data_IF_899517043216
#
_entry.id   IF_899517043216
#
_cell.length_a   1.000
_cell.length_b   1.000
_cell.length_c   1.000
_cell.angle_alpha   90.00
_cell.angle_beta   90.00
_cell.angle_gamma   90.00
#
_symmetry.space_group_name_H-M   'P 1'
#
loop_
_entity.id
_entity.type
_entity.pdbx_description
1 polymer ?
#
# COMPACT_ATOMS: atom_id res chain seq x y z
N UNK A 1 -41.28 15.16 -14.79
CA UNK A 1 -40.15 15.11 -15.27
C UNK A 1 -39.11 15.17 -14.25
N UNK A 2 -38.47 13.87 -14.01
CA UNK A 2 -37.19 13.83 -13.67
C UNK A 2 -36.05 13.69 -13.96
N UNK A 3 -34.98 14.75 -12.96
CA UNK A 3 -33.58 15.48 -13.34
C UNK A 3 -33.01 14.24 -14.77
N UNK A 4 -32.58 14.32 -15.81
CA UNK A 4 -31.91 13.52 -17.05
C UNK A 4 -30.63 12.88 -16.00
N UNK A 5 -30.10 12.19 -15.90
CA UNK A 5 -28.77 10.92 -15.36
C UNK A 5 -28.14 12.24 -15.75
N UNK A 6 -27.33 12.63 -14.50
CA UNK A 6 -25.99 13.92 -15.01
C UNK A 6 -24.80 12.72 -14.70
N UNK A 7 -24.00 12.82 -16.25
CA UNK A 7 -23.26 11.66 -16.86
C UNK A 7 -22.30 12.55 -17.47
N UNK A 8 -20.91 12.18 -17.99
CA UNK A 8 -20.15 12.31 -18.91
C UNK A 8 -18.91 13.89 -17.94
N UNK A 9 -19.16 13.77 -17.10
CA UNK A 9 -18.64 14.77 -15.93
C UNK A 9 -16.86 14.19 -15.99
N UNK A 10 -15.72 14.78 -15.92
CA UNK A 10 -14.50 14.68 -15.74
C UNK A 10 -13.46 15.28 -14.79
N UNK A 11 -12.85 14.46 -13.92
CA UNK A 11 -11.84 15.28 -12.47
C UNK A 11 -10.35 14.42 -13.04
N UNK A 12 -9.50 15.98 -13.76
CA UNK A 12 -8.82 15.44 -14.20
C UNK A 12 -7.35 16.56 -13.78
N UNK A 13 -6.19 15.84 -13.01
CA UNK A 13 -5.21 16.74 -12.50
C UNK A 13 -5.31 17.36 -11.45
N UNK A 14 -6.15 16.76 -10.51
CA UNK A 14 -6.50 17.65 -9.32
C UNK A 14 -5.53 16.75 -7.75
N UNK A 15 -5.45 17.95 -7.07
CA UNK A 15 -4.81 17.51 -5.70
C UNK A 15 -5.89 17.52 -4.84
N UNK A 16 -6.05 16.36 -4.61
CA UNK A 16 -7.71 15.99 -3.78
C UNK A 16 -7.42 15.70 -1.70
N UNK A 17 -7.50 16.36 -1.35
CA UNK A 17 -7.19 16.20 0.48
C UNK A 17 -5.70 16.27 0.64
N UNK A 18 -4.72 17.14 -0.24
CA UNK A 18 -3.31 17.41 0.28
C UNK A 18 -3.31 18.66 -0.19
N UNK A 19 -1.99 19.56 0.08
CA UNK A 19 -1.51 20.83 -0.58
C UNK A 19 -0.93 20.66 -1.74
N UNK A 20 -0.76 22.02 -2.30
CA UNK A 20 -0.84 22.22 -4.01
C UNK A 20 1.11 21.10 -4.22
N UNK A 21 1.63 20.59 -3.18
CA UNK A 21 2.55 19.55 -3.64
C UNK A 21 2.55 18.41 -3.22
N UNK A 22 1.57 17.91 -2.72
CA UNK A 22 1.09 16.57 -2.87
C UNK A 22 1.79 15.76 -2.13
N UNK A 23 2.33 16.26 -0.59
CA UNK A 23 3.07 15.95 0.04
C UNK A 23 3.02 15.71 1.46
N UNK A 24 1.89 16.72 1.92
CA UNK A 24 1.34 16.56 3.39
C UNK A 24 -0.49 16.65 3.01
N UNK A 25 -1.16 15.60 3.80
CA UNK A 25 -2.29 16.05 3.88
C UNK A 25 -2.73 16.96 4.65
N UNK A 26 -4.15 17.58 4.05
CA UNK A 26 -4.75 18.46 4.36
C UNK A 26 -6.32 18.32 5.10
N UNK A 27 -6.48 17.30 4.36
CA UNK A 27 -7.95 16.58 5.19
C UNK A 27 -9.19 17.28 3.90
N UNK A 28 -10.06 16.23 3.56
CA UNK A 28 -11.30 16.81 3.24
C UNK A 28 -12.46 15.45 4.43
N UNK A 29 -13.17 16.40 4.85
CA UNK A 29 -14.01 16.24 6.03
C UNK A 29 -14.16 14.33 5.97
N UNK A 30 -14.56 14.01 4.83
CA UNK A 30 -15.08 12.87 4.01
C UNK A 30 -14.21 12.11 3.13
N UNK A 31 -15.27 12.10 2.45
CA UNK A 31 -13.85 11.20 0.92
C UNK A 31 -13.51 12.42 0.24
N UNK A 32 -12.90 12.29 -0.47
CA UNK A 32 -12.30 13.04 -1.88
C UNK A 32 -12.78 12.95 -2.77
N UNK A 33 -13.53 11.77 -3.34
CA UNK A 33 -14.63 11.81 -4.10
C UNK A 33 -15.40 11.07 -4.54
N UNK A 34 -16.95 11.83 -4.92
CA UNK A 34 -18.29 10.73 -4.56
C UNK A 34 -18.71 10.82 -5.67
N UNK A 35 -18.98 9.58 -6.41
CA UNK A 35 -19.69 9.17 -8.02
C UNK A 35 -21.27 8.69 -7.69
N UNK A 36 -22.36 9.23 -8.08
CA UNK A 36 -23.30 8.52 -7.71
C UNK A 36 -24.20 8.61 -9.34
N UNK A 37 -23.51 9.29 -9.93
CA UNK A 37 -23.92 9.83 -11.52
C UNK A 37 -23.15 8.30 -12.45
N UNK A 38 -23.55 8.41 -13.72
CA UNK A 38 -22.72 7.77 -14.95
C UNK A 38 -21.98 8.56 -15.56
N UNK A 39 -21.04 7.23 -16.26
CA UNK A 39 -20.07 7.52 -17.44
C UNK A 39 -19.46 8.68 -17.04
N UNK A 40 -18.78 8.97 -15.98
CA UNK A 40 -17.61 9.96 -15.55
C UNK A 40 -16.51 9.46 -15.63
N UNK A 41 -15.40 10.08 -15.82
CA UNK A 41 -14.06 9.40 -16.22
C UNK A 41 -13.51 10.35 -14.72
N UNK A 42 -12.75 9.59 -13.84
CA UNK A 42 -11.91 10.18 -12.89
C UNK A 42 -10.31 9.92 -13.19
N UNK A 43 -9.56 10.72 -13.68
CA UNK A 43 -8.24 10.88 -13.89
C UNK A 43 -8.15 10.14 -15.42
N UNK A 44 -7.08 9.67 -15.70
CA UNK A 44 -6.69 9.39 -17.28
C UNK A 44 -5.41 8.73 -17.91
N UNK A 45 -5.21 8.80 -18.89
CA UNK A 45 -3.95 7.50 -19.56
C UNK A 45 -2.77 8.39 -18.94
N UNK A 46 -2.84 10.05 -19.41
CA UNK A 46 -1.77 10.64 -19.24
C UNK A 46 -1.45 11.30 -18.07
N UNK A 47 -0.11 11.21 -17.71
CA UNK A 47 0.03 12.19 -16.29
C UNK A 47 -0.49 13.71 -15.83
N UNK A 48 -0.57 14.54 -16.70
CA UNK A 48 -1.56 15.48 -16.47
C UNK A 48 -2.79 15.28 -16.31
N UNK A 49 -3.34 14.23 -16.52
CA UNK A 49 -5.05 13.76 -15.81
C UNK A 49 -5.38 13.04 -15.28
N UNK A 50 -3.47 12.66 -14.34
CA UNK A 50 -3.82 12.04 -13.02
C UNK A 50 -4.16 13.05 -11.61
N UNK A 51 -4.97 12.26 -11.32
CA UNK A 51 -5.09 12.86 -9.88
C UNK A 51 -4.78 12.39 -8.72
N UNK A 52 -4.38 12.93 -7.62
CA UNK A 52 -3.74 12.93 -6.25
C UNK A 52 -4.86 12.56 -5.13
N UNK A 53 -5.30 11.43 -4.87
CA UNK A 53 -6.32 11.40 -3.84
C UNK A 53 -5.78 10.86 -2.28
N UNK A 54 -5.79 11.40 -1.69
CA UNK A 54 -4.99 11.63 -0.82
C UNK A 54 -5.35 11.97 0.66
N UNK A 55 -4.88 11.57 1.77
CA UNK A 55 -4.81 12.61 3.00
C UNK A 55 -6.61 12.79 3.30
N UNK A 56 -7.21 11.86 3.17
CA UNK A 56 -9.13 12.44 3.25
C UNK A 56 -9.11 11.78 4.60
N UNK A 57 -10.35 12.34 5.45
CA UNK A 57 -10.79 11.21 6.61
C UNK A 57 -10.96 10.04 6.66
N UNK A 58 -11.98 9.78 5.46
CA UNK A 58 -13.00 8.59 4.76
C UNK A 58 -11.94 7.71 3.22
N UNK A 59 -12.71 7.81 2.71
CA UNK A 59 -12.22 6.81 1.28
C UNK A 59 -11.51 7.82 0.38
N UNK A 60 -10.73 7.68 -0.11
CA UNK A 60 -10.22 8.18 -1.48
C UNK A 60 -11.42 8.35 -2.30
N UNK A 61 -11.44 7.58 -2.93
CA UNK A 61 -13.00 7.13 -4.06
C UNK A 61 -14.44 6.49 -3.58
N UNK A 62 -15.69 7.22 -3.92
CA UNK A 62 -16.62 6.28 -3.92
C UNK A 62 -17.24 6.40 -4.99
N UNK A 63 -17.78 4.88 -5.28
CA UNK A 63 -18.74 5.08 -6.34
C UNK A 63 -19.92 4.32 -5.92
N UNK A 64 -21.11 5.23 -5.73
CA UNK A 64 -22.62 4.90 -4.43
C UNK A 64 -23.84 4.64 -5.60
N UNK A 65 -24.38 3.52 -5.30
CA UNK A 65 -25.89 3.37 -5.69
C UNK A 65 -26.17 3.30 -6.93
N UNK A 66 -26.44 3.97 -7.84
CA UNK A 66 -26.50 4.13 -9.43
C UNK A 66 -25.37 4.32 -10.44
N UNK A 67 -24.26 4.39 -9.60
CA UNK A 67 -23.36 4.41 -10.34
C UNK A 67 -23.14 3.65 -11.15
N UNK A 68 -22.94 3.86 -12.37
CA UNK A 68 -22.51 2.99 -13.62
C UNK A 68 -21.58 3.47 -14.90
N UNK A 69 -21.01 2.79 -15.61
CA UNK A 69 -20.14 3.31 -16.52
C UNK A 69 -18.97 4.19 -15.84
N UNK A 70 -18.62 3.98 -15.10
CA UNK A 70 -17.52 5.02 -14.38
C UNK A 70 -16.68 4.60 -15.44
N UNK A 71 -15.39 5.77 -15.36
CA UNK A 71 -14.22 5.34 -15.29
C UNK A 71 -12.96 6.19 -14.50
N UNK A 72 -12.23 5.20 -13.74
CA UNK A 72 -11.79 5.35 -12.68
C UNK A 72 -10.08 4.94 -13.51
N UNK A 73 -9.18 6.10 -13.84
CA UNK A 73 -8.08 5.42 -14.55
C UNK A 73 -6.97 6.46 -14.09
N UNK A 74 -5.37 5.88 -14.26
CA UNK A 74 -4.11 6.49 -13.72
C UNK A 74 -4.16 7.47 -12.73
N UNK A 75 -4.94 7.49 -11.83
CA UNK A 75 -4.97 8.23 -10.36
C UNK A 75 -4.08 7.56 -9.22
N UNK A 76 -3.28 8.38 -8.64
CA UNK A 76 -2.88 8.06 -7.13
C UNK A 76 -3.59 8.57 -6.03
N UNK A 77 -3.96 7.23 -4.97
CA UNK A 77 -5.25 7.01 -4.15
C UNK A 77 -4.29 6.65 -3.09
N UNK A 78 -3.85 7.22 -2.08
CA UNK A 78 -2.87 7.36 -0.46
C UNK A 78 -1.44 7.49 -0.58
N UNK A 79 -1.54 7.70 -1.58
CA UNK A 79 0.33 8.06 -1.87
C UNK A 79 0.66 9.85 -2.07
N UNK A 80 1.84 9.93 -2.13
CA UNK A 80 2.28 11.13 -2.38
C UNK A 80 2.44 11.56 -4.09
N UNK A 81 2.34 12.44 -4.47
CA UNK A 81 2.31 12.97 -6.08
C UNK A 81 3.48 12.41 -6.52
N UNK A 82 4.79 11.76 -5.77
CA UNK A 82 5.03 10.95 -6.59
C UNK A 82 5.08 9.50 -6.44
N UNK A 83 4.14 9.13 -6.04
CA UNK A 83 3.74 7.30 -5.92
C UNK A 83 4.56 6.37 -4.56
N UNK A 84 5.73 7.37 -4.21
CA UNK A 84 6.80 6.63 -3.21
C UNK A 84 6.57 6.40 -1.81
N UNK A 85 5.78 7.28 -1.06
CA UNK A 85 5.66 7.34 0.14
C UNK A 85 4.06 7.07 0.14
N UNK A 86 3.77 6.54 1.97
CA UNK A 86 2.36 6.92 1.92
C UNK A 86 1.67 8.03 2.41
N UNK A 87 0.68 8.34 2.05
CA UNK A 87 -0.40 9.38 2.59
C UNK A 87 -1.90 9.09 2.67
N UNK A 88 -1.87 7.95 3.15
CA UNK A 88 -3.14 6.98 3.05
C UNK A 88 -4.54 8.48 3.46
N UNK A 89 -5.43 7.96 2.79
CA UNK A 89 -6.81 8.14 3.27
C UNK A 89 -7.17 7.32 4.43
N UNK A 90 -8.18 8.06 5.48
CA UNK A 90 -8.75 7.13 6.58
C UNK A 90 -9.08 5.50 6.26
N UNK A 91 -9.86 5.20 5.47
CA UNK A 91 -9.92 4.12 5.26
C UNK A 91 -9.46 3.71 4.53
N UNK A 92 -11.08 3.27 2.63
CA UNK A 92 -10.45 2.39 2.18
C UNK A 92 -9.93 3.38 0.88
N UNK A 93 -9.22 2.92 -0.36
CA UNK A 93 -8.95 3.54 -1.11
C UNK A 93 -10.07 3.76 -2.43
N UNK A 94 -10.65 2.50 -2.76
CA UNK A 94 -11.69 3.19 -3.50
C UNK A 94 -12.72 2.02 -3.30
N UNK A 95 -13.84 2.38 -2.68
CA UNK A 95 -15.07 1.35 -2.68
C UNK A 95 -16.05 1.64 -4.03
N UNK A 96 -16.56 0.40 -4.33
CA UNK A 96 -17.76 0.44 -5.08
C UNK A 96 -19.32 -0.22 -4.41
N UNK A 97 -19.88 0.71 -4.21
CA UNK A 97 -21.05 0.49 -2.91
C UNK A 97 -22.76 0.00 -3.75
N UNK A 98 -23.18 -1.07 -3.85
CA UNK A 98 -24.23 -0.80 -5.19
C UNK A 98 -24.39 -0.84 -6.46
N UNK A 99 -23.27 -0.21 -7.16
CA UNK A 99 -22.60 0.15 -8.36
C UNK A 99 -22.22 -1.02 -9.11
N UNK A 100 -22.75 -0.60 -10.45
CA UNK A 100 -22.54 -1.76 -11.71
C UNK A 100 -21.70 -1.24 -12.85
N UNK A 101 -20.72 -2.05 -13.22
CA UNK A 101 -20.51 -1.59 -14.81
C UNK A 101 -19.40 -0.73 -14.56
N UNK A 102 -18.40 -0.31 -13.78
CA UNK A 102 -17.68 0.79 -13.45
C UNK A 102 -16.17 -0.59 -13.58
N UNK A 103 -15.21 0.73 -14.27
CA UNK A 103 -14.14 0.19 -14.51
C UNK A 103 -13.29 1.02 -13.61
N UNK A 104 -12.19 0.37 -12.34
CA UNK A 104 -11.32 0.84 -11.73
C UNK A 104 -9.95 0.25 -12.25
N UNK A 105 -9.03 1.23 -12.78
CA UNK A 105 -8.06 1.05 -14.03
C UNK A 105 -8.32 0.82 -15.12
N UNK A 106 -7.71 0.23 -15.92
CA UNK A 106 -7.86 -0.07 -17.79
C UNK A 106 -6.20 -0.83 -17.66
N UNK A 107 -6.20 -1.01 -19.48
CA UNK A 107 -5.56 -1.92 -20.05
C UNK A 107 -5.09 -1.10 -20.63
N UNK A 108 -5.52 0.30 -21.03
CA UNK A 108 -4.40 1.13 -21.76
C UNK A 108 -3.23 1.40 -21.05
N UNK A 109 -2.03 1.68 -21.33
CA UNK A 109 -0.94 1.96 -21.09
C UNK A 109 -1.08 3.74 -19.81
N UNK A 110 -0.63 3.57 -18.65
CA UNK A 110 -1.38 4.68 -18.06
C UNK A 110 -2.64 4.55 -17.19
N UNK A 111 -3.76 3.71 -17.78
CA UNK A 111 -4.86 3.59 -16.68
C UNK A 111 -4.83 3.01 -15.78
N UNK A 112 -3.73 2.04 -15.20
CA UNK A 112 -3.46 1.37 -14.17
C UNK A 112 -3.62 2.54 -13.02
N UNK A 113 -4.54 2.47 -11.59
CA UNK A 113 -4.02 3.28 -10.84
C UNK A 113 -3.22 2.39 -9.73
N UNK A 114 -2.48 4.00 -9.03
CA UNK A 114 -1.70 2.80 -7.79
C UNK A 114 -2.39 3.68 -6.55
N UNK A 115 -3.16 2.21 -6.02
CA UNK A 115 -4.07 2.33 -4.99
C UNK A 115 -3.44 2.32 -3.48
N UNK A 116 -2.42 2.28 -2.91
CA UNK A 116 -1.99 1.99 -1.94
C UNK A 116 -1.45 2.87 -0.30
N UNK A 117 -0.86 2.82 0.42
CA UNK A 117 -0.87 3.39 2.25
C UNK A 117 -2.41 4.00 2.41
N UNK A 118 -3.67 2.98 2.09
CA UNK A 118 -4.84 3.52 2.59
C UNK A 118 -4.90 2.75 3.78
N UNK A 119 -5.49 3.42 5.20
CA UNK A 119 -5.83 2.73 6.14
C UNK A 119 -6.60 1.37 6.05
N UNK A 120 -7.51 1.61 5.05
CA UNK A 120 -8.38 0.02 5.54
C UNK A 120 -8.08 -0.89 3.86
N UNK A 121 -9.04 -1.19 3.10
CA UNK A 121 -8.98 -2.06 2.11
C UNK A 121 -8.76 -1.16 1.14
N UNK A 122 -7.60 -1.63 -0.40
CA UNK A 122 -7.51 -1.38 -1.38
C UNK A 122 -8.28 -0.67 -2.56
N UNK A 123 -9.41 -1.97 -2.98
CA UNK A 123 -10.20 -1.73 -3.45
C UNK A 123 -11.64 -2.44 -2.65
N UNK A 124 -12.51 -2.06 -2.39
CA UNK A 124 -13.98 -3.13 -1.84
C UNK A 124 -14.88 -2.51 -2.73
N UNK A 125 -15.53 -3.73 -2.89
CA UNK A 125 -16.48 -4.50 -3.94
C UNK A 125 -17.51 -4.84 -3.20
N UNK A 126 -18.82 -3.86 -2.68
CA UNK A 126 -19.50 -4.47 -1.74
C UNK A 126 -21.05 -3.96 -1.89
N UNK A 127 -22.71 -4.05 -1.05
CA UNK A 127 -23.38 -3.84 -1.57
C UNK A 127 -24.20 -4.15 -2.39
N UNK A 128 -23.99 -5.75 -2.95
CA UNK A 128 -24.87 -6.13 -4.31
C UNK A 128 -24.34 -5.42 -5.59
N UNK A 129 -22.93 -4.92 -5.50
CA UNK A 129 -22.58 -4.64 -7.28
C UNK A 129 -22.48 -5.29 -7.37
N UNK A 130 -22.35 -5.40 -9.00
CA UNK A 130 -22.31 -6.44 -10.18
C UNK A 130 -21.38 -6.02 -11.19
N UNK A 131 -20.64 -6.75 -12.44
CA UNK A 131 -20.09 -6.11 -13.39
C UNK A 131 -18.53 -5.26 -13.38
N UNK A 132 -18.63 -5.07 -11.74
CA UNK A 132 -17.42 -3.80 -12.06
C UNK A 132 -15.90 -4.81 -12.82
N UNK A 133 -14.93 -4.02 -12.63
CA UNK A 133 -13.79 -4.22 -13.56
C UNK A 133 -13.01 -3.59 -12.75
N UNK A 134 -11.73 -4.42 -12.18
CA UNK A 134 -10.55 -4.08 -11.73
C UNK A 134 -9.03 -4.36 -12.25
N UNK A 135 -8.45 -3.94 -13.30
CA UNK A 135 -7.93 -4.04 -14.42
C UNK A 135 -6.46 -3.30 -14.15
N UNK A 136 -5.16 -3.99 -14.82
CA UNK A 136 -3.82 -2.89 -14.62
C UNK A 136 -3.49 -2.01 -13.39
N UNK A 137 -4.06 -2.60 -11.85
CA UNK A 137 -3.90 -1.32 -10.65
C UNK A 137 -2.97 -1.95 -10.29
N UNK A 138 -2.09 -1.18 -9.51
CA UNK A 138 -1.23 -1.37 -8.43
C UNK A 138 -1.72 -1.47 -6.84
N UNK A 139 -1.64 -2.06 -6.30
CA UNK A 139 -2.77 -2.37 -5.18
C UNK A 139 -1.79 -2.64 -4.19
N UNK A 140 -1.18 -1.67 -3.15
CA UNK A 140 -0.48 -2.03 -1.92
C UNK A 140 0.93 -1.91 -2.54
N UNK A 141 1.54 -1.65 -3.76
CA UNK A 141 3.20 -1.06 -3.86
C UNK A 141 3.03 0.14 -4.23
N UNK A 142 4.30 0.79 -4.47
CA UNK A 142 4.09 1.86 -4.54
C UNK A 142 4.70 2.24 -6.13
N UNK A 143 4.57 3.47 -6.66
CA UNK A 143 3.75 3.95 -8.07
C UNK A 143 4.74 2.96 -9.46
N UNK A 144 6.11 2.47 -8.76
CA UNK A 144 6.91 1.56 -9.47
C UNK A 144 6.83 0.35 -9.19
N UNK A 145 5.56 0.08 -8.60
CA UNK A 145 6.05 -1.54 -8.31
C UNK A 145 7.01 -2.07 -7.56
N UNK A 146 7.80 -1.56 -6.88
CA UNK A 146 8.92 -2.30 -6.30
C UNK A 146 9.03 -1.99 -4.44
N UNK A 147 8.76 -1.02 -4.42
CA UNK A 147 8.34 -1.01 -2.76
C UNK A 147 7.22 -1.40 -2.21
N UNK A 148 7.13 -1.45 -0.85
CA UNK A 148 5.80 -1.90 -0.16
C UNK A 148 5.21 -0.44 0.23
N UNK A 149 3.84 -0.16 -0.38
CA UNK A 149 3.14 1.21 0.70
C UNK A 149 1.48 0.21 1.14
N UNK A 150 1.61 -0.99 1.66
CA UNK A 150 0.56 -1.50 1.91
C UNK A 150 -0.31 -0.79 2.32
N UNK A 151 -1.74 -1.17 1.94
CA UNK A 151 -2.89 -1.21 2.70
C UNK A 151 -3.48 -1.59 3.68
N UNK A 152 -4.04 -1.28 4.66
CA UNK A 152 -4.50 -1.62 6.08
C UNK A 152 -5.21 -3.07 6.16
N UNK A 153 -5.76 -3.20 5.29
CA UNK A 153 -6.82 -4.12 5.30
C UNK A 153 -6.54 -5.33 3.69
N UNK A 154 -7.36 -5.63 3.16
CA UNK A 154 -7.63 -6.57 1.54
C UNK A 154 -6.90 -5.33 1.04
N UNK A 155 -6.19 -6.31 0.18
CA UNK A 155 -5.74 -5.24 -1.54
C UNK A 155 -7.05 -4.75 -2.13
N UNK A 156 -7.47 -6.75 -2.44
CA UNK A 156 -9.04 -6.76 -3.27
C UNK A 156 -9.93 -7.26 -2.26
N UNK A 157 -11.13 -6.59 -1.90
CA UNK A 157 -12.38 -6.94 -1.20
C UNK A 157 -13.80 -7.30 -1.98
N UNK A 158 -14.39 -8.38 -1.97
CA UNK A 158 -15.39 -8.43 -2.68
C UNK A 158 -16.58 -9.33 -2.17
N UNK A 159 -17.72 -8.46 -1.23
CA UNK A 159 -18.01 -8.96 -0.05
C UNK A 159 -20.00 -8.97 -0.37
N UNK A 160 -20.35 -10.06 -0.81
CA UNK A 160 -21.69 -9.84 -0.96
C UNK A 160 -22.37 -9.60 -2.49
N UNK A 161 -21.62 -9.39 -3.56
CA UNK A 161 -21.44 -8.75 -4.49
C UNK A 161 -20.62 -10.08 -5.96
N UNK A 162 -21.61 -10.07 -6.72
CA UNK A 162 -21.57 -11.10 -7.90
C UNK A 162 -20.60 -10.54 -9.49
N UNK A 163 -20.79 -11.28 -10.06
CA UNK A 163 -20.23 -10.87 -11.45
C UNK A 163 -19.39 -10.14 -11.43
N UNK A 164 -17.93 -9.87 -10.60
CA UNK A 164 -17.14 -8.99 -10.73
C UNK A 164 -15.70 -9.52 -11.15
N UNK A 165 -15.12 -8.46 -11.82
CA UNK A 165 -13.76 -9.50 -12.63
C UNK A 165 -12.67 -8.91 -11.99
N UNK A 166 -11.72 -9.28 -11.01
CA UNK A 166 -10.42 -8.32 -10.95
C UNK A 166 -9.54 -9.20 -11.55
N UNK A 167 -8.95 -8.20 -12.67
CA UNK A 167 -8.21 -8.18 -14.16
C UNK A 167 -8.60 -9.34 -15.15
N UNK A 168 -8.36 -9.22 -16.20
CA UNK A 168 -8.43 -10.38 -17.38
C UNK A 168 -7.33 -10.67 -17.59
N UNK A 169 -7.46 -11.58 -18.77
CA UNK A 169 -6.74 -12.65 -19.19
C UNK A 169 -5.30 -12.07 -19.90
N UNK A 170 -5.65 -10.81 -20.32
CA UNK A 170 -4.54 -10.32 -21.20
C UNK A 170 -3.53 -9.55 -20.27
N UNK A 171 -1.97 -9.34 -20.82
CA UNK A 171 -0.72 -9.38 -19.18
C UNK A 171 -0.92 -7.80 -19.28
N UNK A 172 -1.62 -7.01 -20.10
CA UNK A 172 -2.20 -5.50 -19.67
C UNK A 172 -3.36 -5.40 -18.12
N UNK A 173 -4.24 -6.76 -18.69
CA UNK A 173 -5.35 -6.34 -17.06
C UNK A 173 -4.76 -6.77 -15.97
N UNK A 174 -3.74 -7.45 -15.88
CA UNK A 174 -3.20 -7.58 -14.95
C UNK A 174 -3.00 -6.73 -13.51
N UNK A 175 -3.20 -7.13 -12.45
CA UNK A 175 -3.12 -6.00 -11.51
C UNK A 175 -2.07 -6.73 -10.46
N UNK A 176 -0.86 -5.70 -10.18
CA UNK A 176 0.10 -6.35 -9.03
C UNK A 176 -0.65 -5.85 -7.93
N UNK A 177 -0.77 -6.99 -6.79
CA UNK A 177 -1.42 -6.77 -5.35
C UNK A 177 -0.42 -7.45 -4.17
N UNK A 178 0.14 -6.26 -3.87
CA UNK A 178 0.98 -7.03 -2.68
C UNK A 178 1.79 -5.81 -1.50
N UNK A 179 1.63 -6.41 -0.51
CA UNK A 179 2.04 -5.61 0.58
C UNK A 179 0.87 -5.46 1.52
N UNK A 180 -0.33 -5.37 1.20
CA UNK A 180 -1.41 -5.31 1.75
C UNK A 180 -1.67 -6.23 3.09
N UNK A 181 -1.87 -5.55 4.52
CA UNK A 181 -2.05 -6.34 5.76
C UNK A 181 -2.73 -7.59 6.18
N UNK A 182 -3.98 -7.61 5.03
CA UNK A 182 -4.50 -8.58 5.15
C UNK A 182 -4.52 -9.95 4.12
N UNK A 183 -5.82 -10.42 3.32
CA UNK A 183 -5.66 -10.88 1.80
C UNK A 183 -5.73 -10.00 0.91
N UNK A 184 -4.43 -10.74 -0.37
CA UNK A 184 -4.16 -9.95 -1.45
C UNK A 184 -5.84 -9.73 -2.20
N UNK A 185 -6.69 -11.18 -2.32
CA UNK A 185 -7.77 -11.20 -2.77
C UNK A 185 -8.43 -11.56 -2.04
N UNK A 186 -9.97 -10.91 -1.47
CA UNK A 186 -10.38 -11.89 -0.26
C UNK A 186 -11.99 -11.81 -1.36
N UNK A 187 -12.90 -13.06 -0.78
CA UNK A 187 -14.22 -13.28 -1.54
C UNK A 187 -14.95 -13.67 -0.94
N UNK A 188 -16.12 -13.10 -0.45
CA UNK A 188 -16.86 -13.66 0.39
C UNK A 188 -18.85 -13.28 -0.48
N UNK A 189 -18.35 -14.27 -1.88
CA UNK A 189 -19.67 -13.83 -2.49
C UNK A 189 -19.58 -14.79 -3.92
N UNK A 190 -20.44 -15.34 -4.26
CA UNK A 190 -20.38 -16.29 -5.61
C UNK A 190 -20.11 -15.27 -7.25
N UNK A 191 -20.02 -15.94 -8.34
CA UNK A 191 -19.48 -15.72 -9.93
C UNK A 191 -18.95 -14.80 -9.41
N UNK A 192 -17.84 -14.26 -9.19
CA UNK A 192 -16.63 -13.56 -9.34
C UNK A 192 -15.33 -14.41 -10.17
N UNK A 193 -15.09 -13.53 -10.92
CA UNK A 193 -13.49 -13.57 -11.50
C UNK A 193 -12.49 -12.97 -10.90
N UNK A 194 -11.24 -14.10 -10.81
CA UNK A 194 -9.97 -13.27 -10.48
C UNK A 194 -9.05 -14.21 -11.15
N UNK A 195 -8.23 -13.65 -12.24
CA UNK A 195 -7.34 -14.18 -12.81
C UNK A 195 -6.38 -13.31 -13.80
N UNK A 196 -5.02 -13.82 -14.31
CA UNK A 196 -4.27 -12.67 -14.80
C UNK A 196 -3.33 -11.80 -13.88
N UNK A 197 -3.53 -11.93 -12.53
CA UNK A 197 -3.12 -11.43 -11.62
C UNK A 197 -1.65 -11.79 -10.77
N UNK A 198 -0.84 -10.47 -10.76
CA UNK A 198 0.46 -10.98 -9.66
C UNK A 198 0.19 -10.55 -7.70
N UNK A 199 0.12 -11.59 -7.33
CA UNK A 199 0.03 -11.49 -5.99
C UNK A 199 0.82 -12.24 -4.88
N UNK A 200 1.63 -11.52 -4.26
CA UNK A 200 2.47 -11.41 -3.52
C UNK A 200 2.53 -10.79 -1.92
N UNK A 201 3.15 -11.57 -0.78
CA UNK A 201 3.20 -11.20 0.46
C UNK A 201 3.72 -9.35 0.57
N UNK A 202 4.80 -9.20 0.14
CA UNK A 202 5.41 -8.24 -0.18
C UNK A 202 6.04 -7.84 -1.97
N UNK A 203 6.21 -6.64 -2.32
CA UNK A 203 6.63 -6.94 -3.80
C UNK A 203 8.15 -7.26 -3.70
N UNK A 204 8.41 -7.83 -5.16
CA UNK A 204 9.48 -8.59 -5.28
C UNK A 204 11.04 -7.59 -4.75
N UNK A 205 11.79 -7.28 -3.22
CA UNK A 205 12.86 -6.48 -3.93
C UNK A 205 13.74 -6.91 -4.58
N UNK A 206 14.07 -6.44 -5.64
CA UNK A 206 14.87 -6.78 -6.79
C UNK A 206 16.21 -7.46 -6.46
N UNK A 207 15.84 -8.38 -7.56
CA UNK A 207 17.49 -9.35 -7.85
C UNK A 207 17.75 -10.64 -6.27
N UNK A 208 18.30 -12.28 -6.75
CA UNK A 208 17.63 -12.96 -6.15
C UNK A 208 19.84 -12.90 -5.77
N UNK A 209 19.41 -12.57 -4.07
CA UNK A 209 21.58 -12.39 -3.41
C UNK A 209 22.02 -13.71 -4.31
N UNK A 210 23.30 -13.33 -4.96
CA UNK A 210 24.37 -14.44 -5.46
C UNK A 210 24.15 -15.02 -4.30
N UNK A 211 23.97 -16.58 -3.82
CA UNK A 211 24.35 -17.19 -3.26
C UNK A 211 25.51 -17.83 -3.72
N UNK A 212 26.57 -17.11 -2.85
CA UNK A 212 28.07 -17.88 -2.82
C UNK A 212 28.06 -19.22 -2.43
N UNK A 213 28.01 -20.23 -3.26
CA UNK A 213 27.80 -21.52 -3.44
C UNK A 213 28.96 -22.02 -1.99
N UNK A 214 27.64 -22.88 -1.07
CA UNK A 214 28.55 -22.73 0.20
C UNK A 214 29.60 -23.86 -0.25
N UNK A 215 30.68 -23.48 0.14
CA UNK A 215 31.88 -24.17 0.36
C UNK A 215 31.38 -25.86 1.26
N UNK A 216 31.97 -27.00 0.02
CA UNK A 216 31.46 -27.90 0.77
C UNK A 216 31.89 -28.42 1.97
N UNK A 217 31.22 -28.69 3.45
CA UNK A 217 31.66 -29.12 4.64
C UNK A 217 32.41 -30.27 4.55
N UNK A 218 33.14 -30.68 5.03
CA UNK A 218 34.19 -32.15 4.88
C UNK A 218 33.51 -32.68 5.38
N UNK A 219 33.12 -34.14 4.96
CA UNK A 219 32.55 -35.19 5.39
C UNK A 219 33.59 -35.97 6.89
N UNK A 220 31.98 -36.43 7.92
CA UNK A 220 33.06 -37.26 8.56
C UNK A 220 33.84 -38.45 8.61
N UNK A 221 34.93 -38.74 9.02
CA UNK A 221 35.86 -39.64 8.97
C UNK A 221 35.94 -40.10 10.57
N UNK A 222 35.02 -41.41 10.66
CA UNK A 222 35.13 -41.83 11.96
C UNK A 222 36.70 -42.59 12.16
N UNK A 223 37.03 -42.63 12.84
CA UNK A 223 38.00 -44.17 13.73
C UNK A 223 38.48 -43.93 15.19
N UNK A 224 38.32 -44.99 16.06
CA UNK A 224 38.82 -45.05 17.33
C UNK A 224 40.03 -45.30 17.92
N UNK A 225 39.94 -45.11 19.25
CA UNK A 225 40.92 -45.79 20.33
C UNK A 225 42.59 -45.75 19.95
N UNK A 226 43.37 -44.72 20.74
CA UNK A 226 44.31 -45.68 21.50
C UNK A 226 46.12 -45.23 21.54
N UNK A 227 46.50 -44.80 22.60
CA UNK A 227 48.18 -45.07 22.79
C UNK A 227 49.44 -43.67 22.80
N UNK A 228 49.48 -43.17 23.94
CA UNK A 228 50.11 -42.75 24.15
C UNK A 228 51.61 -43.09 24.22
N UNK A 229 52.61 -42.64 23.82
CA UNK A 229 53.38 -41.13 24.25
C UNK A 229 54.02 -40.03 23.31
N UNK A 230 54.64 -39.53 24.05
CA UNK A 230 55.93 -38.78 24.45
C UNK A 230 56.08 -37.23 24.31
N UNK A 231 56.61 -36.37 25.11
CA UNK A 231 57.41 -35.50 25.16
C UNK A 231 57.51 -34.11 24.38
N UNK A 232 57.38 -32.97 25.05
CA UNK A 232 58.12 -31.64 24.37
C UNK A 232 57.58 -30.40 24.93
N UNK A 233 57.75 -29.70 25.90
CA UNK A 233 58.21 -28.20 26.28
C UNK A 233 57.28 -27.02 26.04
N UNK A 234 56.30 -26.73 27.04
CA UNK A 234 56.77 -25.41 27.58
C UNK A 234 56.22 -24.40 26.47
N UNK A 235 55.53 -23.78 26.51
CA UNK A 235 55.18 -21.71 27.41
C UNK A 235 54.12 -21.31 27.41
N UNK A 236 53.57 -21.32 28.63
CA UNK A 236 54.06 -19.79 29.21
C UNK A 236 53.21 -18.92 28.36
N UNK A 237 51.96 -18.03 28.28
CA UNK A 237 51.86 -16.47 28.77
C UNK A 237 50.62 -16.03 29.02
N UNK A 238 50.64 -15.73 30.54
CA UNK A 238 49.49 -14.87 31.10
C UNK A 238 48.90 -13.92 30.58
N UNK A 239 47.58 -13.66 30.40
CA UNK A 239 46.49 -12.55 30.00
C UNK A 239 45.85 -12.05 31.47
N UNK A 240 46.73 -10.96 32.61
CA UNK A 240 45.67 -10.82 33.18
C UNK A 240 44.50 -10.00 32.75
N UNK A 241 43.47 -10.29 33.38
CA UNK A 241 42.13 -9.47 33.05
C UNK A 241 41.85 -8.08 33.54
N UNK A 242 41.63 -7.39 32.77
CA UNK A 242 41.17 -5.49 32.96
C UNK A 242 40.14 -5.45 34.34
N UNK A 243 40.31 -4.35 34.91
CA UNK A 243 39.48 -3.65 35.74
C UNK A 243 37.79 -3.28 35.40
N UNK A 244 37.04 -2.65 36.26
CA UNK A 244 35.72 -2.10 35.34
C UNK A 244 36.00 -0.50 35.69
N UNK A 245 35.14 -0.02 35.36
CA UNK A 245 35.01 1.28 35.00
C UNK A 245 33.68 1.68 36.41
N UNK A 246 34.41 3.50 37.33
CA UNK A 246 34.14 3.32 38.35
C UNK A 246 32.88 4.73 38.30
N UNK A 247 31.46 4.84 38.82
CA UNK A 247 30.92 5.59 38.75
C UNK A 247 30.77 7.48 39.41
N UNK A 248 30.72 7.93 38.89
CA UNK A 248 30.59 9.26 39.53
C UNK A 248 29.23 9.88 38.91
N UNK A 249 28.47 10.69 39.05
CA UNK A 249 28.61 11.40 40.81
C UNK A 249 27.57 12.89 40.59
N UNK A 250 26.30 12.22 41.47
CA UNK A 250 25.30 13.37 41.25
C UNK A 250 25.35 14.80 41.58
N UNK A 251 25.12 16.15 41.43
CA UNK A 251 24.96 17.06 41.72
C UNK A 251 23.72 17.92 41.43
N UNK A 252 23.23 18.14 42.27
CA UNK A 252 21.70 19.12 42.03
C UNK A 252 21.79 20.49 42.30
N UNK A 253 21.42 21.06 41.80
CA UNK A 253 20.84 22.80 42.02
C UNK A 253 20.75 23.53 40.88
N UNK A 254 19.91 24.39 40.73
CA UNK A 254 18.41 25.48 41.94
C UNK A 254 17.72 25.98 41.22
N UNK A 255 16.47 26.31 41.46
CA UNK A 255 15.48 27.23 40.73
C UNK A 255 15.52 28.50 40.50
N UNK A 256 14.84 28.98 39.29
CA UNK A 256 13.96 30.23 39.48
C UNK A 256 12.77 30.33 38.29
N UNK A 257 11.61 29.72 38.66
CA UNK A 257 10.86 30.75 37.61
C UNK A 257 10.24 32.11 38.83
N UNK A 258 9.55 32.98 38.45
CA UNK A 258 8.22 33.12 37.75
C UNK A 258 7.97 34.28 37.19
N UNK A 259 6.96 35.12 36.68
CA UNK A 259 6.13 35.22 36.39
C UNK A 259 5.20 35.70 35.04
N UNK A 260 3.61 35.48 34.93
CA UNK A 260 3.42 35.98 33.68
C UNK A 260 2.42 37.54 34.11
N UNK A 261 2.28 38.13 33.09
CA UNK A 261 1.45 39.36 32.91
C UNK A 261 1.19 39.83 31.77
N UNK A 262 -0.27 40.35 31.05
CA UNK A 262 -1.59 40.37 31.43
C UNK A 262 -2.19 40.74 30.01
N UNK A 263 -3.59 40.16 29.71
CA UNK A 263 -4.04 40.21 28.78
C UNK A 263 -4.68 42.02 28.84
N UNK A 264 -5.48 41.95 27.30
CA UNK A 264 -5.93 43.13 26.84
C UNK A 264 -5.60 43.89 25.94
N UNK A 265 -6.18 44.15 24.69
CA UNK A 265 -7.92 44.09 24.22
C UNK A 265 -8.30 43.21 23.21
#
# INVERSE_FOLDING_TARGET
>A
MWPLAQRGNRIEGDFIGTNATGARALGNGEHGVRIEGSENTVGGTEPAARNLISGNDLRGLILFGAATGNRIEGNYVGTNAEGTAALGNGFNGVIIEGATNNTIGGTAAGAGNVISGNAGIGVNIVGGATGNKVEGNRIGPNAAGTADLGNGGHGVNIFSSRLNTIAGTTGAAGNLISGNEENGVFIFADDNTVQGNAISGSPPSRAPSTATPASPSPSSASSPMGTTPTTGRARSSLRRPLPPPTPAGTRASRASRPPPHPGRR
#
